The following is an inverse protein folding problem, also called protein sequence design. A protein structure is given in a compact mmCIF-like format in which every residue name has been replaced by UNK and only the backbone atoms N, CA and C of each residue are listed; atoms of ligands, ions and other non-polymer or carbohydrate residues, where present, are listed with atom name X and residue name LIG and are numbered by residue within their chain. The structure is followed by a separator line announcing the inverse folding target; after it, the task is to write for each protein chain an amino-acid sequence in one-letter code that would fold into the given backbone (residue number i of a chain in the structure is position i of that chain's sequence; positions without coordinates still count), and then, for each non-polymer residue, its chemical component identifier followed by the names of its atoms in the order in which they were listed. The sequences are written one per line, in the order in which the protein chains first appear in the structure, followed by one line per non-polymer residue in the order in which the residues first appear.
data_IF_633855950689
#
_entry.id   IF_633855950689
#
_cell.length_a   1.000
_cell.length_b   1.000
_cell.length_c   1.000
_cell.angle_alpha   90.00
_cell.angle_beta   90.00
_cell.angle_gamma   90.00
#
_symmetry.space_group_name_H-M   'P 1'
#
loop_
_entity.id
_entity.type
_entity.pdbx_description
1 polymer ?
#
# COMPACT_ATOMS: atom_id res chain seq x y z
N UNK A 1 8.00 25.40 7.75
CA UNK A 1 6.66 24.23 8.06
C UNK A 1 6.14 23.21 8.17
N UNK A 2 5.28 22.52 8.18
CA UNK A 2 5.17 21.38 8.79
C UNK A 2 5.24 20.41 7.73
N UNK A 3 6.34 19.60 7.53
CA UNK A 3 6.05 18.56 6.45
C UNK A 3 4.51 17.62 6.12
N UNK A 4 4.28 18.10 4.81
CA UNK A 4 2.86 17.38 4.65
C UNK A 4 3.34 15.79 4.76
N UNK A 5 2.79 15.41 6.05
CA UNK A 5 3.05 13.88 6.39
C UNK A 5 1.67 13.21 5.88
N UNK A 6 1.96 12.19 4.54
CA UNK A 6 1.04 10.88 4.00
C UNK A 6 1.28 10.20 4.72
N UNK A 7 -0.25 9.87 4.98
CA UNK A 7 -0.46 8.59 5.96
C UNK A 7 -1.19 7.77 5.04
N UNK A 8 -0.79 6.63 5.59
CA UNK A 8 -1.15 5.41 4.98
C UNK A 8 -2.19 5.11 5.57
N UNK A 9 -3.67 5.09 4.81
CA UNK A 9 -4.98 4.72 5.64
C UNK A 9 -5.17 3.31 5.15
N UNK A 10 -4.76 2.82 3.74
CA UNK A 10 -5.51 1.68 3.45
C UNK A 10 -4.25 1.08 2.06
N UNK A 11 -4.43 -0.24 2.33
CA UNK A 11 -3.68 -1.23 1.32
C UNK A 11 -4.69 -2.19 0.97
N UNK A 12 -4.73 -2.24 -0.10
CA UNK A 12 -5.69 -3.55 -0.73
C UNK A 12 -4.69 -4.06 -1.51
N UNK A 13 -4.56 -5.49 -1.71
CA UNK A 13 -4.02 -6.57 -2.46
C UNK A 13 -4.47 -7.28 -3.39
N UNK A 14 -4.47 -7.56 -4.31
CA UNK A 14 -5.21 -8.17 -4.73
C UNK A 14 -4.33 -9.39 -5.56
N UNK A 15 -5.00 -10.66 -4.84
CA UNK A 15 -4.30 -12.07 -5.22
C UNK A 15 -5.30 -13.06 -4.70
N UNK A 16 -4.70 -14.40 -5.64
CA UNK A 16 -5.79 -15.71 -6.30
C UNK A 16 -6.56 -15.93 -4.81
N UNK A 17 -6.01 -15.84 -3.34
CA UNK A 17 -6.13 -16.48 -2.10
C UNK A 17 -6.32 -15.06 -1.50
N UNK A 18 -7.60 -14.73 -0.90
CA UNK A 18 -8.02 -14.07 -0.28
C UNK A 18 -7.30 -14.10 1.42
N UNK A 19 -6.79 -15.65 1.79
CA UNK A 19 -5.79 -15.70 3.16
C UNK A 19 -4.39 -14.56 3.18
N UNK A 20 -3.73 -15.10 1.77
CA UNK A 20 -2.60 -14.42 1.78
C UNK A 20 -2.72 -12.71 0.84
N UNK A 21 -3.82 -12.67 0.68
CA UNK A 21 -4.18 -10.99 0.58
C UNK A 21 -4.31 -10.37 1.45
N UNK A 22 -5.18 -10.66 2.63
CA UNK A 22 -5.17 -10.21 4.16
C UNK A 22 -3.69 -10.25 4.55
N UNK A 23 -2.98 -11.34 4.24
CA UNK A 23 -1.57 -10.86 5.20
C UNK A 23 -0.66 -10.56 4.39
N UNK A 24 -0.90 -10.20 3.23
CA UNK A 24 -0.23 -9.27 2.57
C UNK A 24 -0.34 -7.90 2.76
N UNK A 25 -1.80 -7.82 2.75
CA UNK A 25 -2.09 -6.25 2.83
C UNK A 25 -1.63 -5.67 4.41
N UNK A 26 -1.65 -6.66 5.53
CA UNK A 26 -1.48 -6.01 6.52
C UNK A 26 0.20 -6.14 6.72
N UNK A 27 1.24 -7.17 6.14
CA UNK A 27 2.26 -6.40 5.91
C UNK A 27 2.82 -5.37 5.51
N UNK A 28 2.01 -4.88 4.25
CA UNK A 28 2.75 -4.17 3.52
C UNK A 28 2.20 -2.35 4.50
N UNK A 29 0.68 -2.56 4.80
CA UNK A 29 0.60 -1.38 5.58
C UNK A 29 1.52 -1.24 6.53
N UNK A 30 1.89 -2.24 7.34
CA UNK A 30 3.67 -2.14 8.39
C UNK A 30 4.66 -1.68 7.88
N UNK A 31 4.85 -1.77 6.83
CA UNK A 31 5.83 -1.63 6.08
C UNK A 31 6.16 0.16 5.72
N UNK A 32 4.85 0.35 5.36
CA UNK A 32 4.72 1.80 4.77
C UNK A 32 4.76 1.68 3.14
N UNK A 33 4.38 2.71 2.54
CA UNK A 33 4.18 2.92 1.27
C UNK A 33 5.44 2.36 0.20
N UNK A 34 6.96 3.45 0.74
CA UNK A 34 8.10 3.29 -0.03
C UNK A 34 8.61 1.30 0.00
N UNK A 35 8.76 1.16 1.41
CA UNK A 35 9.01 -0.75 1.59
C UNK A 35 8.18 -1.53 0.93
N UNK A 36 6.72 -1.06 1.43
CA UNK A 36 5.49 -2.36 0.97
C UNK A 36 5.24 -1.96 -0.86
N UNK A 37 5.48 -1.09 -1.49
CA UNK A 37 6.22 -1.04 -2.77
C UNK A 37 6.80 -2.12 -3.32
N UNK A 38 7.89 -1.79 -3.15
CA UNK A 38 9.07 -2.41 -3.00
C UNK A 38 8.84 -3.70 -3.26
N UNK A 39 8.25 -4.14 -1.86
CA UNK A 39 8.44 -5.76 -1.66
C UNK A 39 7.10 -6.35 -2.84
N UNK A 40 6.07 -5.44 -2.92
CA UNK A 40 5.22 -6.29 -4.05
C UNK A 40 5.81 -6.19 -5.00
N UNK A 41 6.35 -5.02 -5.70
CA UNK A 41 7.38 -5.78 -6.83
C UNK A 41 7.83 -6.61 -6.83
N UNK A 42 8.82 -7.34 -5.73
CA UNK A 42 9.88 -7.95 -5.61
C UNK A 42 8.57 -9.51 -6.06
N UNK A 43 8.20 -9.06 -4.96
CA UNK A 43 6.69 -10.45 -5.09
C UNK A 43 6.30 -11.00 -6.27
N UNK A 44 6.04 -9.64 -7.61
CA UNK A 44 5.08 -9.76 -8.12
C UNK A 44 3.47 -9.49 -7.94
N UNK A 45 3.25 -8.81 -7.18
CA UNK A 45 1.70 -8.63 -6.17
C UNK A 45 1.33 -7.04 -6.56
N UNK A 46 -0.14 -7.39 -7.09
CA UNK A 46 -0.81 -5.99 -7.96
C UNK A 46 -1.42 -5.41 -5.99
N UNK A 47 -0.68 -4.28 -5.90
CA UNK A 47 -1.39 -3.38 -4.60
C UNK A 47 -1.97 -2.48 -5.06
N UNK A 48 -2.93 -1.80 -3.96
CA UNK A 48 -3.19 -0.63 -3.74
C UNK A 48 -2.74 0.31 -2.94
N UNK A 49 -1.98 1.06 -2.77
CA UNK A 49 -1.82 1.79 -1.86
C UNK A 49 -2.45 3.79 -1.76
N UNK A 50 -3.57 3.20 -0.54
CA UNK A 50 -4.59 4.64 -0.20
C UNK A 50 -3.92 5.54 0.65
N UNK A 51 -3.28 6.92 0.33
CA UNK A 51 -2.59 7.79 1.32
C UNK A 51 -3.55 9.13 1.24
N UNK A 52 -3.62 9.64 2.73
CA UNK A 52 -4.02 10.70 3.11
C UNK A 52 -3.03 11.30 3.37
N UNK A 53 -3.01 12.78 2.40
CA UNK A 53 -2.68 13.80 2.41
C UNK A 53 -2.86 15.00 2.52
N UNK A 54 -3.42 15.68 3.76
CA UNK A 54 -4.00 16.55 4.58
C UNK A 54 -5.22 16.17 4.12
N UNK A 55 -6.39 17.10 3.41
CA UNK A 55 -7.70 16.86 3.08
C UNK A 55 -7.83 16.25 1.53
N UNK A 56 -6.49 15.62 1.08
CA UNK A 56 -6.77 14.72 -0.17
C UNK A 56 -6.48 13.11 -0.56
N UNK A 57 -7.10 12.49 -0.68
CA UNK A 57 -6.40 10.79 -0.55
C UNK A 57 -5.68 10.45 -2.53
N UNK A 58 -4.81 10.03 -1.99
CA UNK A 58 -4.39 9.74 -2.90
C UNK A 58 -3.71 8.32 -3.41
N UNK A 59 -3.65 7.51 -4.38
CA UNK A 59 -3.63 6.13 -4.99
C UNK A 59 -2.09 5.94 -5.15
N UNK A 60 -1.35 5.13 -4.63
CA UNK A 60 -0.48 4.21 -5.59
C UNK A 60 -0.60 2.76 -5.80
N UNK A 61 -0.71 2.39 -7.30
CA UNK A 61 -1.31 1.51 -7.55
C UNK A 61 0.04 0.59 -8.23
N UNK A 62 0.59 -0.72 -7.68
CA UNK A 62 1.68 -1.61 -8.16
C UNK A 62 1.45 -2.54 -8.47
N UNK A 63 1.79 -3.15 -9.84
CA UNK A 63 1.29 -4.07 -10.82
C UNK A 63 0.38 -4.56 -11.32
N UNK A 64 -0.50 -3.41 -11.65
CA UNK A 64 -1.59 -2.70 -12.00
C UNK A 64 -1.65 -2.24 -13.61
#
# INVERSE_FOLDING_TARGET
GAPLVSTLTSVSVICTSCMYADAWATALLVLGVERGSQLAKAQGLSAIFVLREGDELREITVGL
#
